data_IF_602793068592
#
_entry.id   IF_602793068592
#
_cell.length_a   1.000
_cell.length_b   1.000
_cell.length_c   1.000
_cell.angle_alpha   90.00
_cell.angle_beta   90.00
_cell.angle_gamma   90.00
#
_symmetry.space_group_name_H-M   'P 1'
#
loop_
_entity.id
_entity.type
_entity.pdbx_description
1 polymer ?
#
# COMPACT_ATOMS: atom_id res chain seq x y z
N UNK A 1 19.06 31.98 17.86
CA UNK A 1 19.16 31.37 19.69
C UNK A 1 17.58 31.69 19.81
N UNK A 2 17.95 30.18 20.40
CA UNK A 2 16.71 29.51 21.24
C UNK A 2 17.45 28.18 21.52
N UNK A 3 18.19 27.70 22.29
CA UNK A 3 18.25 26.48 22.81
C UNK A 3 18.07 26.26 24.37
N UNK A 4 16.62 25.57 24.05
CA UNK A 4 15.98 24.94 25.67
C UNK A 4 14.65 23.49 25.34
N UNK A 5 15.89 22.57 25.09
CA UNK A 5 14.87 21.77 26.23
C UNK A 5 15.67 20.36 25.22
N UNK A 6 16.64 19.95 25.19
CA UNK A 6 17.39 18.11 25.89
C UNK A 6 17.19 18.81 27.32
N UNK A 7 17.28 17.62 28.32
CA UNK A 7 17.21 16.98 29.18
C UNK A 7 15.44 16.77 29.77
N UNK A 8 15.08 15.61 29.07
CA UNK A 8 14.36 14.69 30.11
C UNK A 8 14.22 13.27 29.73
N UNK A 9 15.33 12.78 29.67
CA UNK A 9 15.51 11.15 29.51
C UNK A 9 16.65 10.54 30.73
N UNK A 10 17.26 11.74 31.72
CA UNK A 10 17.63 10.99 32.49
C UNK A 10 17.80 11.25 34.19
N UNK A 11 16.62 10.17 34.29
CA UNK A 11 16.51 9.79 35.69
C UNK A 11 15.97 8.94 35.69
N UNK A 12 16.26 7.12 35.98
CA UNK A 12 15.96 6.46 36.99
C UNK A 12 16.65 4.89 36.30
N UNK A 13 17.82 4.34 37.10
CA UNK A 13 18.42 3.39 36.77
C UNK A 13 17.41 2.20 36.30
N UNK A 14 18.52 0.93 35.62
CA UNK A 14 18.50 -0.60 35.58
C UNK A 14 17.62 -0.67 34.41
N UNK A 15 18.14 -0.79 33.05
CA UNK A 15 17.94 -1.81 32.45
C UNK A 15 18.95 -1.58 30.90
N UNK A 16 19.66 -2.35 30.64
CA UNK A 16 20.45 -2.30 29.46
C UNK A 16 19.95 -2.87 28.31
N UNK A 17 18.27 -2.39 28.37
CA UNK A 17 16.97 -2.59 27.09
C UNK A 17 16.93 -1.15 26.28
N UNK A 18 18.05 -1.13 25.05
CA UNK A 18 17.56 -1.04 24.07
C UNK A 18 17.50 0.85 23.56
N UNK A 19 18.20 1.14 23.34
CA UNK A 19 17.87 2.46 22.81
C UNK A 19 17.66 2.09 21.11
N UNK A 20 17.16 0.85 20.67
CA UNK A 20 16.66 0.66 19.48
C UNK A 20 14.83 0.71 20.02
N UNK A 21 14.46 0.64 21.15
CA UNK A 21 12.84 1.15 21.66
C UNK A 21 12.29 1.89 21.37
N UNK A 22 13.22 2.92 21.92
CA UNK A 22 12.55 4.92 21.51
C UNK A 22 12.81 5.13 20.10
N UNK A 23 13.84 4.59 18.90
CA UNK A 23 13.44 4.78 17.94
C UNK A 23 12.62 4.60 17.17
N UNK A 24 11.46 3.04 17.10
CA UNK A 24 10.53 2.53 16.64
C UNK A 24 9.33 3.04 17.11
N UNK A 25 9.40 3.77 18.16
CA UNK A 25 8.09 4.70 18.67
C UNK A 25 8.02 5.71 17.97
N UNK A 26 9.23 6.33 17.88
CA UNK A 26 9.01 7.76 17.20
C UNK A 26 9.04 7.66 15.72
N UNK A 27 9.81 6.72 14.66
CA UNK A 27 8.76 6.25 13.94
C UNK A 27 7.19 5.75 13.56
N UNK A 28 7.21 5.05 14.69
CA UNK A 28 5.60 4.73 14.43
C UNK A 28 4.90 5.96 14.99
N UNK A 29 5.15 6.69 15.98
CA UNK A 29 4.20 7.92 15.97
C UNK A 29 3.97 8.91 14.33
N UNK A 30 5.57 9.04 14.03
CA UNK A 30 5.41 10.24 12.89
C UNK A 30 4.43 9.20 11.52
N UNK A 31 4.50 7.71 11.61
CA UNK A 31 3.83 7.02 10.37
C UNK A 31 2.23 7.60 10.69
N UNK A 32 1.81 7.31 12.45
CA UNK A 32 0.81 7.05 12.87
C UNK A 32 0.35 8.89 12.46
N UNK A 33 0.77 9.86 13.01
CA UNK A 33 -0.04 11.09 13.44
C UNK A 33 0.41 11.73 12.60
N UNK A 34 1.24 11.97 11.36
CA UNK A 34 1.94 12.65 10.89
C UNK A 34 2.87 13.74 11.01
N UNK A 35 3.95 13.99 10.80
CA UNK A 35 5.03 14.58 10.58
C UNK A 35 4.64 15.87 9.89
N UNK A 36 4.63 17.35 10.60
CA UNK A 36 4.86 18.58 9.58
C UNK A 36 5.17 18.57 8.19
N UNK A 37 6.17 17.71 7.85
CA UNK A 37 6.64 17.31 6.75
C UNK A 37 6.23 16.00 6.07
N UNK A 38 4.68 15.47 6.34
CA UNK A 38 4.54 14.38 5.95
C UNK A 38 3.97 14.57 4.35
N UNK A 39 4.45 13.59 3.52
CA UNK A 39 3.72 13.88 2.11
C UNK A 39 3.16 12.62 1.59
N UNK A 40 1.80 12.63 1.38
CA UNK A 40 1.03 11.87 1.01
C UNK A 40 1.22 11.62 -0.29
N UNK A 41 1.72 10.35 -0.73
CA UNK A 41 1.37 9.57 -2.03
C UNK A 41 0.24 9.14 -2.09
N UNK A 42 -0.47 9.32 -3.23
CA UNK A 42 -1.76 8.64 -4.11
C UNK A 42 -0.94 8.07 -5.27
N UNK A 43 -1.90 7.04 -5.99
CA UNK A 43 -1.78 6.58 -7.00
C UNK A 43 -3.28 6.03 -7.11
N UNK A 44 -3.80 5.60 -8.45
CA UNK A 44 -4.92 4.81 -8.70
C UNK A 44 -4.80 3.77 -9.81
N UNK A 45 -5.36 2.67 -9.55
CA UNK A 45 -5.12 1.96 -11.03
C UNK A 45 -7.20 1.56 -11.23
N UNK A 46 -7.29 2.20 -12.62
CA UNK A 46 -8.47 1.51 -13.25
C UNK A 46 -8.74 0.03 -13.63
N UNK A 47 -9.47 -0.66 -12.84
CA UNK A 47 -9.56 -2.15 -12.99
C UNK A 47 -10.27 -2.52 -14.27
N UNK A 48 -10.04 -2.90 -15.83
CA UNK A 48 -10.49 -3.07 -16.34
C UNK A 48 -10.74 -4.53 -16.46
N UNK A 49 -12.21 -4.93 -17.24
CA UNK A 49 -12.27 -6.13 -17.76
C UNK A 49 -11.53 -7.25 -18.46
N UNK A 50 -10.84 -8.48 -18.33
CA UNK A 50 -10.39 -9.10 -19.15
C UNK A 50 -11.26 -10.49 -19.16
N UNK A 51 -11.25 -10.26 -20.73
CA UNK A 51 -12.48 -11.29 -21.33
C UNK A 51 -13.97 -11.06 -21.16
N UNK A 52 -14.82 -11.82 -21.91
CA UNK A 52 -16.37 -11.56 -21.76
C UNK A 52 -17.11 -10.94 -19.96
N UNK A 53 -16.20 -11.05 -19.10
CA UNK A 53 -16.73 -10.16 -18.12
C UNK A 53 -16.80 -8.74 -18.11
N UNK A 54 -17.99 -8.52 -16.65
CA UNK A 54 -18.20 -7.17 -16.92
C UNK A 54 -18.08 -6.57 -15.78
N UNK A 55 -16.63 -6.65 -14.89
CA UNK A 55 -15.61 -6.58 -13.93
C UNK A 55 -15.57 -5.69 -13.82
N UNK A 56 -15.64 -3.99 -13.43
CA UNK A 56 -15.12 -2.60 -13.32
C UNK A 56 -14.69 -2.04 -12.18
N UNK A 57 -13.53 -1.04 -11.68
CA UNK A 57 -13.32 -1.24 -10.29
C UNK A 57 -12.07 -0.11 -10.25
N UNK A 58 -11.87 0.51 -9.15
CA UNK A 58 -11.15 0.68 -8.79
C UNK A 58 -10.51 0.64 -7.52
N UNK A 59 -8.48 0.95 -7.41
CA UNK A 59 -7.84 0.39 -6.73
C UNK A 59 -7.54 2.20 -6.42
N UNK A 60 -7.69 2.17 -5.13
CA UNK A 60 -6.67 3.74 -4.63
C UNK A 60 -5.47 3.00 -3.71
N UNK A 61 -4.44 3.37 -3.99
CA UNK A 61 -3.21 3.27 -3.27
C UNK A 61 -3.19 4.30 -2.58
N UNK A 62 -2.81 4.42 -1.32
CA UNK A 62 -1.99 5.72 -0.37
C UNK A 62 -0.96 5.12 0.56
N UNK A 63 -0.13 6.21 0.43
CA UNK A 63 0.70 5.70 1.34
C UNK A 63 1.94 7.29 1.98
N UNK A 64 1.68 7.31 3.45
CA UNK A 64 2.19 8.39 4.03
C UNK A 64 3.90 8.47 3.89
N UNK A 65 4.44 9.37 3.16
CA UNK A 65 5.96 9.05 3.47
C UNK A 65 6.23 10.51 4.91
N UNK A 66 7.79 10.05 4.99
CA UNK A 66 8.31 11.31 5.88
C UNK A 66 9.49 11.32 5.43
N UNK A 67 10.29 12.31 5.89
CA UNK A 67 11.89 12.39 5.48
C UNK A 67 12.54 11.46 6.39
N UNK A 68 12.18 11.02 7.52
CA UNK A 68 12.82 10.14 8.38
C UNK A 68 12.51 8.58 7.46
N UNK A 69 11.13 8.37 7.13
CA UNK A 69 10.98 6.93 6.45
C UNK A 69 11.85 6.92 5.00
N UNK A 70 12.19 7.84 4.42
CA UNK A 70 13.11 7.98 3.31
C UNK A 70 14.60 7.83 3.71
N UNK A 71 15.02 8.90 5.06
CA UNK A 71 16.07 8.65 5.66
C UNK A 71 16.88 6.93 5.72
N UNK A 72 15.54 6.13 6.52
CA UNK A 72 16.06 5.21 7.10
C UNK A 72 14.91 3.85 6.16
N UNK A 73 15.49 4.26 4.98
CA UNK A 73 14.43 3.32 4.13
C UNK A 73 13.40 2.50 4.69
N UNK A 74 12.78 2.37 5.57
CA UNK A 74 11.47 2.27 6.32
C UNK A 74 9.91 2.83 5.88
N UNK A 75 9.77 2.52 4.55
CA UNK A 75 8.65 2.58 4.20
C UNK A 75 7.58 2.27 5.18
N UNK A 76 6.75 2.82 5.35
CA UNK A 76 5.17 2.01 6.19
C UNK A 76 4.87 1.26 4.54
N UNK A 77 3.87 0.21 4.70
CA UNK A 77 2.74 -0.13 4.03
C UNK A 77 2.56 0.59 3.16
N UNK A 78 2.17 0.41 2.15
CA UNK A 78 1.09 1.01 0.64
C UNK A 78 -0.05 0.71 1.60
N UNK A 79 -1.07 1.25 1.57
CA UNK A 79 -2.69 0.74 1.57
C UNK A 79 -3.50 1.34 0.94
N UNK A 80 -3.91 -0.03 -0.13
CA UNK A 80 -4.79 -0.61 -1.00
C UNK A 80 -6.33 -0.64 -0.58
N UNK A 81 -7.10 -0.05 -1.33
CA UNK A 81 -8.64 0.34 -0.92
C UNK A 81 -9.30 -0.05 -1.97
N UNK A 82 -9.70 -1.47 -2.74
CA UNK A 82 -10.50 -1.71 -3.79
C UNK A 82 -11.65 -1.76 -3.19
N UNK A 83 -12.60 -1.15 -4.94
CA UNK A 83 -14.16 -1.07 -4.96
C UNK A 83 -14.13 -1.88 -6.01
N UNK A 84 -14.59 -2.74 -6.48
CA UNK A 84 -15.38 -3.68 -7.82
C UNK A 84 -16.57 -3.61 -7.42
N UNK A 85 -17.08 -3.89 -8.83
CA UNK A 85 -18.34 -4.08 -9.68
C UNK A 85 -18.08 -4.73 -10.77
N UNK A 86 -19.56 -5.27 -10.88
CA UNK A 86 -19.48 -6.79 -12.50
C UNK A 86 -19.48 -7.92 -11.73
N UNK A 87 -18.62 -8.53 -10.89
CA UNK A 87 -18.33 -9.54 -10.66
C UNK A 87 -19.30 -11.03 -10.20
N UNK A 88 -18.53 -11.85 -10.42
CA UNK A 88 -20.16 -12.82 -10.07
C UNK A 88 -19.93 -13.16 -8.55
N UNK A 89 -20.71 -13.87 -7.55
CA UNK A 89 -20.47 -13.64 -6.10
C UNK A 89 -19.49 -14.93 -5.94
N UNK A 90 -18.55 -14.74 -5.32
CA UNK A 90 -17.29 -15.52 -4.83
C UNK A 90 -16.15 -14.82 -4.74
N UNK A 91 -15.09 -15.60 -4.40
CA UNK A 91 -13.56 -14.97 -3.52
C UNK A 91 -12.84 -15.07 -4.80
N UNK A 92 -12.06 -13.95 -5.35
CA UNK A 92 -11.36 -13.22 -5.88
C UNK A 92 -10.04 -13.36 -5.31
N UNK A 93 -8.62 -13.29 -5.65
CA UNK A 93 -7.54 -12.67 -5.38
C UNK A 93 -6.96 -11.36 -5.96
N UNK A 94 -7.05 -10.44 -5.31
CA UNK A 94 -5.67 -9.33 -5.95
C UNK A 94 -4.67 -9.58 -5.81
N UNK A 95 -3.97 -8.82 -7.26
CA UNK A 95 -2.44 -9.21 -7.02
C UNK A 95 -1.92 -7.68 -7.57
N UNK A 96 -0.65 -7.94 -7.21
CA UNK A 96 0.48 -6.93 -8.07
C UNK A 96 1.13 -7.43 -9.17
N UNK A 97 1.46 -7.17 -10.26
CA UNK A 97 1.84 -7.58 -11.35
C UNK A 97 2.98 -6.90 -11.94
N UNK A 98 4.44 -7.39 -12.03
CA UNK A 98 5.08 -6.63 -13.06
C UNK A 98 4.99 -5.76 -14.00
N UNK A 99 4.09 -7.26 -14.86
CA UNK A 99 3.71 -6.58 -16.36
C UNK A 99 2.24 -5.25 -16.20
N UNK A 100 2.43 -4.77 -17.49
CA UNK A 100 1.14 -3.61 -17.59
C UNK A 100 0.16 -4.45 -17.50
N UNK A 101 -0.34 -6.07 -18.26
CA UNK A 101 -1.41 -6.43 -18.55
C UNK A 101 -1.73 -7.43 -17.65
N UNK A 102 -1.42 -7.70 -16.30
CA UNK A 102 -1.87 -8.68 -15.35
C UNK A 102 -1.00 -10.16 -15.87
N UNK A 103 -0.30 -10.25 -17.20
CA UNK A 103 -0.10 -11.64 -17.78
C UNK A 103 1.15 -12.25 -16.82
N UNK A 104 2.11 -11.30 -16.01
CA UNK A 104 3.02 -11.64 -14.91
C UNK A 104 2.21 -12.76 -13.68
N UNK A 105 3.18 -13.37 -12.75
CA UNK A 105 2.63 -14.08 -11.64
C UNK A 105 2.79 -13.02 -10.58
N UNK A 106 1.76 -13.53 -9.73
CA UNK A 106 1.46 -12.31 -8.71
C UNK A 106 2.76 -11.81 -7.82
N UNK A 107 3.41 -10.56 -7.69
CA UNK A 107 4.34 -10.60 -6.54
C UNK A 107 4.43 -10.26 -5.18
N UNK A 108 5.48 -11.58 -4.81
CA UNK A 108 5.81 -11.74 -3.23
C UNK A 108 3.95 -12.28 -2.11
N UNK A 109 3.79 -11.82 -1.49
CA UNK A 109 2.93 -12.27 -0.62
C UNK A 109 1.68 -11.43 -0.49
N UNK A 110 1.64 -10.61 -1.37
CA UNK A 110 0.93 -9.48 -1.26
C UNK A 110 -0.41 -9.83 -2.38
N UNK A 111 -0.65 -11.26 -2.15
CA UNK A 111 -2.40 -11.77 -2.54
C UNK A 111 -3.18 -11.64 -1.42
N UNK A 112 -4.00 -11.08 -1.87
CA UNK A 112 -4.93 -10.34 -0.98
C UNK A 112 -6.33 -10.87 -1.53
N UNK A 113 -7.41 -11.56 -0.54
CA UNK A 113 -8.62 -12.21 -0.97
C UNK A 113 -9.40 -11.30 -0.80
N UNK A 114 -10.56 -11.05 -1.43
CA UNK A 114 -11.62 -10.30 -2.05
C UNK A 114 -13.22 -11.20 -1.93
N UNK A 115 -13.52 -10.92 -0.92
CA UNK A 115 -15.38 -11.55 -1.04
C UNK A 115 -16.19 -10.67 -1.61
N UNK A 116 -16.59 -11.49 -2.92
CA UNK A 116 -17.61 -10.61 -3.53
C UNK A 116 -18.80 -11.01 -3.64
N UNK A 117 -19.78 -9.95 -2.93
CA UNK A 117 -21.30 -10.64 -2.80
C UNK A 117 -22.45 -10.74 -3.46
N UNK A 118 -23.58 -11.24 -3.74
CA UNK A 118 -24.38 -11.94 -4.62
C UNK A 118 -24.67 -10.57 -5.22
N UNK A 119 -24.79 -9.09 -4.84
CA UNK A 119 -24.69 -8.07 -5.40
C UNK A 119 -23.56 -7.64 -6.64
N UNK A 120 -22.78 -8.75 -6.92
CA UNK A 120 -21.58 -8.33 -7.70
C UNK A 120 -21.01 -7.44 -7.13
N UNK A 121 -20.47 -6.89 -6.38
CA UNK A 121 -20.07 -5.76 -5.66
C UNK A 121 -18.89 -6.99 -4.26
N UNK A 122 -17.71 -6.27 -4.24
CA UNK A 122 -16.04 -6.50 -3.91
C UNK A 122 -15.62 -5.19 -3.15
N UNK A 123 -15.62 -5.29 -1.98
CA UNK A 123 -14.44 -4.12 -1.06
C UNK A 123 -13.61 -4.72 -0.61
N UNK A 124 -12.13 -4.11 -0.79
CA UNK A 124 -11.21 -4.55 0.63
C UNK A 124 -10.06 -3.38 0.43
N UNK A 125 -9.35 -3.20 1.76
CA UNK A 125 -8.79 -2.75 2.73
C UNK A 125 -7.16 -3.55 2.75
N UNK A 126 -6.15 -3.56 2.34
CA UNK A 126 -5.43 -4.30 2.35
C UNK A 126 -3.72 -3.14 2.25
N UNK A 127 -2.87 -3.91 3.55
CA UNK A 127 -1.20 -3.62 3.45
C UNK A 127 -0.70 -4.32 2.04
N UNK A 128 0.31 -3.33 1.33
CA UNK A 128 1.04 -3.74 0.55
C UNK A 128 2.42 -3.77 1.16
N UNK A 129 2.90 -5.20 1.67
CA UNK A 129 4.37 -5.20 2.04
C UNK A 129 5.29 -4.88 0.93
N UNK A 130 6.49 -4.21 1.70
CA UNK A 130 7.65 -3.94 0.80
C UNK A 130 7.30 -3.20 -0.29
N UNK A 131 6.36 -2.35 -0.34
CA UNK A 131 6.37 -1.66 -1.68
C UNK A 131 6.24 -0.61 -1.54
N UNK A 132 6.21 0.69 -2.31
CA UNK A 132 6.55 2.18 -2.06
C UNK A 132 5.88 2.71 -3.39
N UNK A 133 5.27 3.86 -3.42
CA UNK A 133 4.63 4.79 -4.83
C UNK A 133 5.75 5.76 -4.68
N UNK A 134 7.00 6.09 -4.20
CA UNK A 134 8.07 6.87 -4.23
C UNK A 134 8.30 6.52 -5.53
N UNK A 135 8.30 7.51 -6.32
CA UNK A 135 9.02 7.75 -8.00
C UNK A 135 10.55 6.99 -7.91
N UNK A 136 11.11 6.52 -8.59
CA UNK A 136 12.77 6.30 -8.75
C UNK A 136 13.22 5.30 -8.13
N UNK A 137 12.58 4.57 -6.82
CA UNK A 137 12.49 3.84 -6.23
C UNK A 137 12.43 2.40 -6.55
N UNK A 138 13.72 1.61 -6.57
CA UNK A 138 13.62 -0.21 -6.30
C UNK A 138 12.50 -0.62 -6.64
N UNK A 139 11.71 -0.43 -5.38
CA UNK A 139 10.42 -1.34 -4.66
C UNK A 139 9.12 -0.56 -4.83
N UNK A 140 9.32 0.91 -6.20
CA UNK A 140 8.03 1.05 -6.38
C UNK A 140 7.28 0.63 -7.50
N UNK A 141 5.83 0.28 -7.40
CA UNK A 141 5.12 0.10 -8.03
C UNK A 141 3.69 0.87 -9.08
N UNK A 142 4.79 2.05 -8.78
CA UNK A 142 4.11 3.30 -10.00
C UNK A 142 4.77 2.31 -11.38
N UNK A 143 3.84 2.46 -12.32
CA UNK A 143 3.69 1.46 -13.50
C UNK A 143 3.54 0.23 -13.60
N UNK A 144 3.80 0.10 -12.83
CA UNK A 144 3.13 -1.92 -12.54
C UNK A 144 1.44 -2.02 -12.75
N UNK A 145 1.17 -2.88 -12.56
CA UNK A 145 -0.47 -3.19 -12.76
C UNK A 145 -0.84 -3.87 -11.18
N UNK A 146 -2.20 -3.89 -11.18
CA UNK A 146 -2.92 -4.76 -10.03
C UNK A 146 -4.11 -5.19 -10.93
N UNK A 147 -4.09 -6.43 -10.14
CA UNK A 147 -5.13 -7.48 -10.90
C UNK A 147 -6.05 -8.12 -9.73
N UNK A 148 -7.31 -8.35 -10.46
CA UNK A 148 -8.05 -9.23 -9.86
C UNK A 148 -8.15 -10.85 -10.28
N UNK A 149 -7.49 -12.17 -9.79
CA UNK A 149 -7.60 -13.50 -10.18
C UNK A 149 -8.94 -13.98 -9.58
N UNK A 150 -9.69 -14.74 -10.28
CA UNK A 150 -10.47 -16.33 -10.13
C UNK A 150 -10.00 -17.05 -8.87
N UNK A 151 -10.52 -17.48 -8.71
CA UNK A 151 -9.96 -19.29 -8.00
C UNK A 151 -9.26 -20.29 -8.76
N UNK A 152 -9.01 -20.14 -9.85
CA UNK A 152 -8.51 -20.47 -11.06
C UNK A 152 -6.88 -19.75 -11.11
N UNK A 153 -6.75 -19.30 -10.69
CA UNK A 153 -5.58 -17.79 -11.15
C UNK A 153 -5.63 -16.87 -12.04
N UNK A 154 -7.06 -17.07 -12.91
CA UNK A 154 -7.25 -16.68 -14.41
C UNK A 154 -7.73 -14.77 -13.63
N UNK A 155 -6.99 -14.40 -14.76
CA UNK A 155 -7.07 -12.76 -14.45
C UNK A 155 -8.29 -12.15 -15.16
N UNK A 156 -9.08 -11.72 -14.17
CA UNK A 156 -10.67 -11.19 -14.61
C UNK A 156 -10.51 -9.62 -14.78
N UNK A 157 -10.32 -9.03 -14.22
CA UNK A 157 -9.13 -7.82 -14.34
C UNK A 157 -8.50 -6.97 -14.15
N UNK A 158 -7.89 -6.10 -14.70
CA UNK A 158 -6.95 -5.76 -14.41
C UNK A 158 -6.38 -4.00 -14.56
N UNK A 159 -5.72 -3.63 -13.90
CA UNK A 159 -5.39 -2.06 -14.14
C UNK A 159 -3.60 -1.67 -13.70
N UNK A 160 -3.41 -0.93 -15.05
CA UNK A 160 -2.13 0.36 -14.33
C UNK A 160 -2.15 1.03 -13.17
N UNK A 161 -1.27 1.06 -12.47
CA UNK A 161 -0.78 1.93 -10.91
C UNK A 161 -0.61 2.88 -11.61
N UNK A 162 -0.97 4.14 -11.67
CA UNK A 162 -0.72 5.21 -12.20
C UNK A 162 -0.50 6.12 -11.06
N UNK A 163 0.80 7.14 -10.69
CA UNK A 163 0.45 8.16 -9.57
C UNK A 163 -0.91 9.56 -9.69
N UNK A 164 -1.43 10.12 -8.75
CA UNK A 164 -2.26 11.06 -9.07
C UNK A 164 -1.55 11.88 -7.83
N UNK A 165 -1.33 13.12 -7.98
CA UNK A 165 -1.16 14.80 -7.54
C UNK A 165 -2.20 14.45 -6.49
N UNK A 166 -1.47 14.62 -4.87
CA UNK A 166 -2.33 14.67 -3.91
C UNK A 166 -3.01 16.41 -3.89
N UNK A 167 -4.13 16.11 -3.70
CA UNK A 167 -5.69 17.78 -4.24
C UNK A 167 -5.08 18.24 -2.86
#
# INVERSE_FOLDING_TARGET
>A
MNRLSLWMCAALGLSLLSTAGCRTREIELAARFGHHESTQLLAVAKLEAKGAGGASGEVTLRQLVTPQTKKHDAFPDVRAYLAVDGLAAGQYTLGLHDSSDCSGPVKGQNGRTVAVGADGKGTLIAGLDRSTLEEGDERSILGKSVGLSDGSGAPVACGVIAAVAAP
#
